data_IF_316100630440
#
_entry.id   IF_316100630440
#
_cell.length_a   1.000
_cell.length_b   1.000
_cell.length_c   1.000
_cell.angle_alpha   90.00
_cell.angle_beta   90.00
_cell.angle_gamma   90.00
#
_symmetry.space_group_name_H-M   'P 1'
#
loop_
_entity.id
_entity.type
_entity.pdbx_description
1 polymer ?
#
# COMPACT_ATOMS: atom_id res chain seq x y z
N UNK A 1 -8.25 46.82 -14.15
CA UNK A 1 -7.97 45.64 -13.73
C UNK A 1 -8.55 44.95 -14.30
N UNK A 2 -7.66 43.26 -14.99
CA UNK A 2 -8.38 42.30 -15.75
C UNK A 2 -8.89 40.94 -14.73
N UNK A 3 -10.03 40.77 -15.03
CA UNK A 3 -10.49 40.07 -13.75
C UNK A 3 -10.24 38.90 -14.46
N UNK A 4 -9.90 38.45 -15.23
CA UNK A 4 -9.19 37.39 -16.17
C UNK A 4 -7.76 36.75 -15.43
N UNK A 5 -7.00 37.74 -15.31
CA UNK A 5 -5.94 37.61 -15.07
C UNK A 5 -6.02 37.24 -13.49
N UNK A 6 -6.80 37.92 -12.19
CA UNK A 6 -6.90 37.69 -10.93
C UNK A 6 -7.65 35.87 -11.32
N UNK A 7 -8.56 35.20 -11.85
CA UNK A 7 -8.92 34.14 -12.19
C UNK A 7 -7.86 33.08 -12.01
N UNK A 8 -7.07 33.60 -13.15
CA UNK A 8 -5.71 32.33 -13.69
C UNK A 8 -5.18 32.44 -12.74
N UNK A 9 -4.96 33.59 -11.90
CA UNK A 9 -3.58 33.34 -10.81
C UNK A 9 -4.32 33.26 -9.38
N UNK A 10 -5.30 33.16 -9.03
CA UNK A 10 -6.27 32.54 -7.89
C UNK A 10 -6.53 31.14 -8.01
N UNK A 11 -7.02 31.05 -9.36
CA UNK A 11 -7.36 29.56 -9.80
C UNK A 11 -6.34 28.21 -9.79
N UNK A 12 -5.05 28.52 -10.45
CA UNK A 12 -4.12 27.46 -9.78
C UNK A 12 -3.66 27.44 -8.78
N UNK A 13 -3.63 28.88 -7.84
CA UNK A 13 -3.08 28.35 -6.18
C UNK A 13 -4.16 27.54 -5.67
N UNK A 14 -5.39 27.92 -6.43
CA UNK A 14 -6.80 26.89 -5.41
C UNK A 14 -6.52 25.09 -6.14
N UNK A 15 -6.07 24.99 -6.84
CA UNK A 15 -6.07 23.87 -7.91
C UNK A 15 -4.66 23.29 -6.77
N UNK A 16 -3.57 23.99 -6.37
CA UNK A 16 -2.23 23.55 -5.96
C UNK A 16 -2.44 22.98 -4.22
N UNK A 17 -3.35 24.16 -3.75
CA UNK A 17 -3.53 24.26 -1.62
C UNK A 17 -4.97 22.88 -1.78
N UNK A 18 -5.57 23.01 -3.57
CA UNK A 18 -6.68 21.69 -2.71
C UNK A 18 -6.09 20.14 -3.39
N UNK A 19 -5.34 20.43 -3.90
CA UNK A 19 -4.83 18.75 -4.19
C UNK A 19 -3.68 18.73 -3.04
N UNK A 20 -3.19 19.37 -2.16
CA UNK A 20 -2.42 18.98 -0.80
C UNK A 20 -3.25 18.46 -0.52
N UNK A 21 -4.94 18.75 0.02
CA UNK A 21 -5.78 18.31 0.57
C UNK A 21 -6.78 17.26 0.02
N UNK A 22 -7.20 16.93 -1.13
CA UNK A 22 -7.52 15.97 -1.75
C UNK A 22 -7.61 16.24 -3.13
N UNK A 23 -6.26 15.34 -3.50
CA UNK A 23 -5.98 14.93 -4.93
C UNK A 23 -7.20 14.65 -6.04
N UNK A 24 -7.31 14.10 -5.97
CA UNK A 24 -8.53 12.97 -7.01
C UNK A 24 -9.63 14.09 -7.32
N UNK A 25 -10.16 14.37 -6.08
CA UNK A 25 -11.44 15.40 -6.34
C UNK A 25 -10.74 16.82 -7.28
N UNK A 26 -9.87 17.23 -6.36
CA UNK A 26 -9.19 18.61 -7.38
C UNK A 26 -8.54 18.35 -8.41
N UNK A 27 -8.14 17.24 -9.18
CA UNK A 27 -7.18 16.97 -10.45
C UNK A 27 -8.82 17.04 -11.51
N UNK A 28 -9.80 16.22 -10.71
CA UNK A 28 -11.16 15.94 -11.58
C UNK A 28 -11.84 17.70 -12.01
N UNK A 29 -12.21 18.52 -11.06
CA UNK A 29 -12.25 19.93 -10.76
C UNK A 29 -11.70 20.97 -11.74
N UNK A 30 -10.03 20.94 -11.68
CA UNK A 30 -9.55 21.29 -12.52
C UNK A 30 -9.85 21.01 -13.97
N UNK A 31 -9.54 19.60 -14.35
CA UNK A 31 -10.16 19.56 -15.58
C UNK A 31 -11.04 19.64 -16.20
N UNK A 32 -12.25 20.22 -15.16
CA UNK A 32 -13.52 20.58 -15.51
C UNK A 32 -13.35 22.25 -15.94
N UNK A 33 -12.40 22.82 -14.92
CA UNK A 33 -12.36 23.93 -15.29
C UNK A 33 -11.69 24.44 -16.47
N UNK A 34 -10.28 24.02 -16.63
CA UNK A 34 -9.57 23.62 -18.34
C UNK A 34 -10.61 23.27 -19.15
N UNK A 35 -11.89 22.77 -18.91
CA UNK A 35 -11.90 22.18 -19.99
C UNK A 35 -13.56 23.43 -20.90
N UNK A 36 -13.59 24.49 -19.54
CA UNK A 36 -14.02 25.06 -19.49
C UNK A 36 -13.82 26.65 -20.15
N UNK A 37 -12.98 26.70 -20.37
CA UNK A 37 -11.58 27.70 -20.79
C UNK A 37 -11.37 28.78 -19.80
N UNK A 38 -11.70 28.50 -18.44
CA UNK A 38 -11.06 29.59 -17.56
C UNK A 38 -9.90 28.85 -17.06
N UNK A 39 -9.28 27.73 -17.11
CA UNK A 39 -7.57 28.07 -16.90
C UNK A 39 -6.95 27.22 -18.38
N UNK A 40 -5.75 27.03 -18.23
CA UNK A 40 -4.98 26.92 -19.36
C UNK A 40 -4.99 25.24 -18.76
N UNK A 41 -4.81 24.26 -19.69
CA UNK A 41 -4.82 22.89 -19.22
C UNK A 41 -3.51 22.32 -18.53
N UNK A 42 -1.86 22.97 -18.92
CA UNK A 42 -1.03 22.53 -18.94
C UNK A 42 -0.71 23.29 -17.91
N UNK A 43 -1.53 24.30 -17.62
CA UNK A 43 -0.86 24.85 -16.33
C UNK A 43 -2.22 24.32 -15.18
N UNK A 44 -2.77 23.54 -15.16
CA UNK A 44 -3.51 22.97 -13.98
C UNK A 44 -2.78 21.65 -13.95
N UNK A 45 -2.50 20.75 -15.21
CA UNK A 45 -1.54 19.59 -14.56
C UNK A 45 -0.22 20.14 -13.92
N UNK A 46 0.34 21.39 -14.00
CA UNK A 46 1.77 21.32 -13.44
C UNK A 46 1.00 21.80 -11.99
N UNK A 47 -0.06 23.13 -11.94
CA UNK A 47 -0.42 23.41 -10.31
C UNK A 47 -0.73 21.82 -9.76
N UNK A 48 -1.71 21.04 -10.30
CA UNK A 48 -1.84 19.79 -9.69
C UNK A 48 -0.90 18.66 -9.21
N UNK A 49 -0.16 18.49 -9.80
CA UNK A 49 1.39 17.61 -9.67
C UNK A 49 1.92 18.39 -8.57
N UNK A 50 2.12 19.65 -8.61
CA UNK A 50 3.09 19.89 -7.75
C UNK A 50 2.55 20.16 -6.45
N UNK A 51 1.14 20.52 -6.20
CA UNK A 51 0.51 20.26 -5.00
C UNK A 51 0.29 18.73 -4.46
N UNK A 52 0.17 17.88 -5.20
CA UNK A 52 0.29 16.22 -5.04
C UNK A 52 1.71 15.88 -4.29
N UNK A 53 2.94 16.36 -5.34
CA UNK A 53 3.97 16.46 -4.73
C UNK A 53 4.39 16.96 -3.03
N UNK A 54 4.23 18.50 -3.18
CA UNK A 54 4.08 19.07 -1.53
C UNK A 54 3.41 18.29 -0.54
N UNK A 55 1.78 17.58 -0.91
CA UNK A 55 1.25 17.16 -0.39
C UNK A 55 1.92 15.51 0.19
N UNK A 56 2.85 15.06 -0.72
CA UNK A 56 3.00 13.86 -0.18
C UNK A 56 4.51 14.09 0.88
N UNK A 57 5.42 15.35 0.34
CA UNK A 57 6.24 15.65 0.96
C UNK A 57 5.58 16.09 2.89
N UNK A 58 4.41 17.01 2.91
CA UNK A 58 3.98 17.21 3.88
C UNK A 58 3.43 15.37 4.75
N UNK A 59 3.04 15.05 3.64
CA UNK A 59 2.94 13.73 4.56
C UNK A 59 3.84 12.62 5.16
N UNK A 60 4.80 12.93 4.75
CA UNK A 60 6.16 11.98 4.72
C UNK A 60 6.63 13.23 5.81
N UNK A 61 7.00 14.44 6.49
CA UNK A 61 7.49 14.98 7.38
C UNK A 61 6.39 14.45 8.59
N UNK A 62 4.86 14.52 8.35
CA UNK A 62 4.10 14.29 9.51
C UNK A 62 3.92 12.99 10.12
N UNK A 63 4.32 12.42 9.33
CA UNK A 63 4.66 10.70 9.21
C UNK A 63 6.06 10.75 10.06
N UNK A 64 7.04 11.38 9.97
CA UNK A 64 8.33 11.22 10.42
C UNK A 64 8.01 11.81 11.84
N UNK A 65 7.71 12.47 11.87
CA UNK A 65 7.49 13.34 13.72
C UNK A 65 6.66 12.94 14.36
N UNK A 66 5.61 12.15 13.56
CA UNK A 66 4.38 11.67 14.62
C UNK A 66 4.49 9.91 14.85
N UNK A 67 5.08 9.47 13.95
CA UNK A 67 5.67 7.49 13.51
C UNK A 67 6.21 7.28 14.76
N UNK A 68 6.80 7.63 15.74
CA UNK A 68 7.23 7.13 16.90
C UNK A 68 6.25 7.13 18.12
N UNK A 69 5.44 8.24 17.74
CA UNK A 69 4.05 7.63 18.64
C UNK A 69 3.19 7.19 18.32
N UNK A 70 2.58 6.85 16.93
CA UNK A 70 1.71 6.05 16.15
C UNK A 70 2.40 4.72 16.55
N UNK A 71 3.62 4.44 16.08
CA UNK A 71 4.45 2.79 16.09
C UNK A 71 4.36 2.68 17.59
N UNK A 72 4.28 3.01 18.83
CA UNK A 72 4.33 2.51 20.14
C UNK A 72 2.76 2.19 19.93
N UNK A 73 1.49 2.58 19.94
CA UNK A 73 0.55 2.19 19.62
C UNK A 73 -0.07 0.60 18.82
N UNK A 74 0.55 0.21 17.66
CA UNK A 74 0.28 -0.35 17.05
C UNK A 74 1.75 -1.69 17.25
N UNK A 75 2.69 -1.08 18.07
CA UNK A 75 3.49 -2.38 18.92
C UNK A 75 3.61 -2.82 20.24
N UNK A 76 1.99 -3.14 20.44
CA UNK A 76 1.15 -4.51 21.00
C UNK A 76 1.00 -5.62 19.78
N UNK A 77 2.59 -5.67 19.38
CA UNK A 77 2.68 -7.27 19.12
C UNK A 77 2.63 -8.17 20.21
N UNK A 78 1.38 -9.28 20.40
CA UNK A 78 1.13 -10.27 21.34
C UNK A 78 3.01 -10.85 21.53
N UNK A 79 3.24 -10.75 23.16
CA UNK A 79 4.18 -10.80 23.59
C UNK A 79 4.25 -12.29 23.92
N UNK A 80 4.56 -12.92 22.73
CA UNK A 80 4.94 -14.49 22.25
C UNK A 80 5.42 -14.82 24.05
N UNK A 81 5.05 -15.06 24.99
CA UNK A 81 5.93 -15.67 25.58
C UNK A 81 6.46 -16.83 25.65
N UNK A 82 7.89 -16.75 25.40
CA UNK A 82 8.58 -18.08 24.87
C UNK A 82 8.65 -19.08 25.75
N UNK A 83 7.90 -19.82 25.44
CA UNK A 83 8.31 -21.00 26.58
C UNK A 83 9.24 -21.73 26.83
N UNK A 84 10.39 -21.93 26.90
CA UNK A 84 11.31 -22.78 27.33
C UNK A 84 12.09 -23.26 26.58
N UNK A 85 13.46 -22.89 26.29
CA UNK A 85 14.64 -23.42 25.42
C UNK A 85 14.87 -24.84 25.13
N UNK A 86 13.80 -25.45 24.48
CA UNK A 86 13.50 -27.18 24.51
C UNK A 86 13.39 -27.35 22.59
N UNK A 87 14.25 -27.35 21.97
CA UNK A 87 15.46 -27.98 20.61
C UNK A 87 13.87 -27.69 19.47
N UNK A 88 13.59 -26.64 18.61
CA UNK A 88 13.77 -26.32 17.48
C UNK A 88 15.36 -26.59 16.65
N UNK A 89 15.46 -27.59 15.75
CA UNK A 89 16.39 -27.64 14.66
C UNK A 89 16.18 -26.39 13.72
N UNK A 90 17.09 -25.19 13.97
CA UNK A 90 16.45 -24.71 12.46
C UNK A 90 16.42 -25.09 11.12
N UNK A 91 15.67 -24.97 10.57
CA UNK A 91 15.15 -25.29 9.05
C UNK A 91 16.29 -24.33 8.16
N UNK A 92 17.33 -25.51 7.78
CA UNK A 92 18.82 -24.51 6.59
C UNK A 92 17.75 -24.37 5.94
N UNK A 93 17.26 -22.35 5.39
CA UNK A 93 16.48 -22.48 4.12
C UNK A 93 17.44 -22.16 3.59
N UNK A 94 17.29 -23.54 2.67
CA UNK A 94 17.83 -23.63 0.81
C UNK A 94 16.16 -22.99 0.32
N UNK A 95 16.56 -22.22 -0.06
CA UNK A 95 15.41 -21.19 -0.72
C UNK A 95 15.74 -21.86 -2.29
N UNK A 96 14.55 -22.94 -2.83
CA UNK A 96 14.40 -23.11 -3.95
C UNK A 96 13.16 -23.89 -4.55
N UNK A 97 12.39 -24.04 -3.63
CA UNK A 97 11.38 -24.56 -3.93
C UNK A 97 9.51 -24.06 -3.39
N UNK A 98 9.39 -22.91 -3.31
CA UNK A 98 7.94 -22.83 -3.32
C UNK A 98 6.65 -23.03 -3.83
N UNK A 99 6.43 -24.20 -4.24
CA UNK A 99 4.97 -24.39 -4.69
C UNK A 99 3.75 -23.93 -3.77
N UNK A 100 2.99 -23.25 -4.27
CA UNK A 100 1.84 -23.00 -3.35
C UNK A 100 0.86 -24.48 -3.60
N UNK A 101 0.18 -24.53 -2.90
CA UNK A 101 -1.50 -25.41 -3.02
C UNK A 101 -1.13 -27.08 -2.46
N UNK A 102 -1.27 -27.25 -1.24
CA UNK A 102 -1.85 -28.47 -0.99
C UNK A 102 -3.77 -28.15 -0.39
N UNK A 103 -4.48 -28.26 -1.93
CA UNK A 103 -5.63 -28.75 -1.97
C UNK A 103 -5.88 -30.29 -1.33
N UNK A 104 -6.29 -30.74 -0.29
CA UNK A 104 -6.79 -31.60 0.44
C UNK A 104 -7.75 -32.33 -0.13
N UNK A 105 -7.12 -33.94 -0.82
CA UNK A 105 -8.12 -35.07 -1.67
C UNK A 105 -8.01 -35.83 -1.11
N UNK A 106 -8.65 -36.15 -0.05
CA UNK A 106 -8.59 -37.73 0.44
C UNK A 106 -9.03 -38.90 -0.14
N UNK A 107 -7.84 -39.79 -0.99
CA UNK A 107 -8.22 -40.91 -1.61
C UNK A 107 -8.26 -42.33 -0.36
N UNK A 108 -9.40 -42.79 -0.33
CA UNK A 108 -9.43 -44.10 0.22
C UNK A 108 -8.54 -45.25 -0.07
N UNK A 109 -7.98 -45.50 0.94
CA UNK A 109 -6.86 -47.18 1.42
C UNK A 109 -7.65 -48.57 0.71
N UNK A 110 -6.73 -48.65 -0.46
CA UNK A 110 -7.22 -50.20 -1.03
C UNK A 110 -6.13 -50.85 -0.09
N UNK A 111 -6.94 -52.00 0.90
CA UNK A 111 -6.23 -53.20 1.27
C UNK A 111 -6.22 -53.91 0.23
N UNK A 112 -4.50 -54.05 -0.48
CA UNK A 112 -4.23 -55.41 -1.30
C UNK A 112 -3.12 -56.12 -0.26
N UNK A 113 -2.80 -56.78 0.03
CA UNK A 113 -1.59 -58.10 -0.25
C UNK A 113 -0.15 -58.04 0.12
N UNK A 114 -0.03 -58.45 1.58
CA UNK A 114 1.45 -59.01 1.22
C UNK A 114 1.38 -60.27 2.43
N UNK A 115 1.85 -61.26 1.41
CA UNK A 115 1.68 -62.38 1.40
C UNK A 115 3.13 -62.68 2.15
N UNK A 116 3.07 -63.32 3.03
CA UNK A 116 4.09 -63.75 4.69
C UNK A 116 4.21 -65.39 3.77
N UNK A 117 5.66 -65.93 4.10
CA UNK A 117 6.75 -66.88 3.54
C UNK A 117 6.56 -67.74 4.20
N UNK A 118 5.77 -69.34 3.79
CA UNK A 118 6.38 -70.12 4.67
C UNK A 118 7.60 -70.68 4.97
N UNK A 119 7.57 -71.11 6.37
CA UNK A 119 9.11 -71.41 7.02
C UNK A 119 9.57 -72.67 6.61
N UNK A 120 10.82 -73.58 6.35
CA UNK A 120 11.20 -74.33 6.09
C UNK A 120 10.82 -76.29 6.22
#
# INVERSE_FOLDING_TARGET
MDINGLIEHYGYAALVVGSVAEGETITLLGGVAAHQGLLKFPLVVAAVALGGMIGDQLLYFLGLRFGPTLLRRFSKAPQENQPGAEAYPAPSLSFRHWHPLYVRIPHHRADTDRGQPVTP
#
